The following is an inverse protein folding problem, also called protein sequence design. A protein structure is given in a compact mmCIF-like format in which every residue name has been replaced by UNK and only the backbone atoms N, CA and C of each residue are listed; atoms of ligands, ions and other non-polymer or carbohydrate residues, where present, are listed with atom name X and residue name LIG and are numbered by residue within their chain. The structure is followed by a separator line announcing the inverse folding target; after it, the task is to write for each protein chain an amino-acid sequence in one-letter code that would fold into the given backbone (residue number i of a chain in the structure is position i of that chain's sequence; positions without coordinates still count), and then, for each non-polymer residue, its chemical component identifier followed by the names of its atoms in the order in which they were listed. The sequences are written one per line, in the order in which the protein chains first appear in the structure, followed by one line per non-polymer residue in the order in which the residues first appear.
data_IF_439251473648
#
_entry.id   IF_439251473648
#
_cell.length_a   1.000
_cell.length_b   1.000
_cell.length_c   1.000
_cell.angle_alpha   90.00
_cell.angle_beta   90.00
_cell.angle_gamma   90.00
#
_symmetry.space_group_name_H-M   'P 1'
#
loop_
_entity.id
_entity.type
_entity.pdbx_description
1 polymer ?
#
# COMPACT_ATOMS: atom_id res chain seq x y z
N UNK A 1 6.86 -35.17 28.27
CA UNK A 1 6.36 -33.69 27.37
C UNK A 1 5.11 -34.04 27.72
N UNK A 2 5.02 -32.33 28.13
CA UNK A 2 3.18 -31.88 28.57
C UNK A 2 2.32 -31.88 27.22
N UNK A 3 1.72 -32.28 27.06
CA UNK A 3 0.72 -32.26 26.30
C UNK A 3 -0.01 -30.64 25.53
N UNK A 4 0.34 -29.58 26.44
CA UNK A 4 1.12 -28.27 25.91
C UNK A 4 2.05 -28.29 25.05
N UNK A 5 3.18 -28.72 25.26
CA UNK A 5 4.22 -28.74 24.59
C UNK A 5 4.17 -29.32 23.20
N UNK A 6 3.80 -30.33 23.33
CA UNK A 6 2.69 -31.42 22.20
C UNK A 6 2.26 -30.66 20.85
N UNK A 7 1.16 -29.93 21.58
CA UNK A 7 0.19 -28.92 20.62
C UNK A 7 0.68 -27.96 20.35
N UNK A 8 1.97 -27.29 20.91
CA UNK A 8 2.73 -26.13 20.56
C UNK A 8 3.88 -26.39 19.24
N UNK A 9 4.01 -28.17 19.03
CA UNK A 9 5.14 -28.66 18.42
C UNK A 9 4.38 -28.87 16.98
N UNK A 10 2.99 -29.28 17.26
CA UNK A 10 2.29 -29.69 16.12
C UNK A 10 1.33 -28.03 15.36
N UNK A 11 1.48 -26.82 16.08
CA UNK A 11 1.06 -25.15 15.69
C UNK A 11 2.37 -25.32 14.68
N UNK A 12 3.93 -25.27 15.34
CA UNK A 12 4.60 -24.51 14.59
C UNK A 12 5.15 -25.62 13.48
N UNK A 13 4.90 -26.65 13.24
CA UNK A 13 4.30 -27.89 11.99
C UNK A 13 3.60 -27.24 11.11
N UNK A 14 2.56 -26.99 11.71
CA UNK A 14 1.36 -26.07 11.12
C UNK A 14 1.71 -24.25 10.52
N UNK A 15 2.68 -23.91 10.89
CA UNK A 15 3.14 -22.61 10.79
C UNK A 15 4.16 -22.90 9.90
N UNK A 16 4.79 -23.69 9.66
CA UNK A 16 6.23 -24.14 8.69
C UNK A 16 5.48 -24.69 7.31
N UNK A 17 4.37 -25.20 7.41
CA UNK A 17 3.82 -25.44 6.17
C UNK A 17 2.83 -24.23 5.59
N UNK A 18 2.35 -23.47 6.36
CA UNK A 18 1.75 -22.42 5.93
C UNK A 18 2.95 -21.15 5.28
N UNK A 19 3.77 -21.13 5.47
CA UNK A 19 4.99 -20.54 5.27
C UNK A 19 5.78 -21.26 4.01
N UNK A 20 5.71 -22.49 3.96
CA UNK A 20 6.44 -23.22 2.34
C UNK A 20 5.03 -22.93 1.50
N UNK A 21 3.63 -23.02 1.78
CA UNK A 21 2.56 -22.48 0.91
C UNK A 21 2.64 -21.22 0.44
N UNK A 22 2.96 -20.10 0.88
CA UNK A 22 3.37 -19.06 0.77
C UNK A 22 4.57 -18.66 -0.06
N UNK A 23 5.21 -19.53 0.47
CA UNK A 23 6.67 -19.14 -0.93
C UNK A 23 6.89 -19.96 -1.87
N UNK A 24 6.05 -21.15 -2.47
CA UNK A 24 5.10 -21.47 -3.54
C UNK A 24 4.59 -20.70 -4.16
N UNK A 25 3.26 -20.14 -3.37
CA UNK A 25 2.53 -18.88 -4.01
C UNK A 25 3.13 -17.69 -4.71
N UNK A 26 4.19 -17.31 -3.94
CA UNK A 26 5.02 -16.19 -4.46
C UNK A 26 5.92 -16.62 -5.71
N UNK A 27 6.29 -17.81 -5.98
CA UNK A 27 7.14 -18.14 -6.70
C UNK A 27 5.82 -18.67 -8.33
N UNK A 28 4.83 -18.88 -8.14
CA UNK A 28 4.13 -18.98 -8.87
C UNK A 28 3.21 -17.48 -9.55
N UNK A 29 3.13 -16.77 -8.61
CA UNK A 29 3.04 -15.02 -9.43
C UNK A 29 3.87 -14.40 -9.93
N UNK A 30 5.41 -14.94 -9.78
CA UNK A 30 6.49 -14.24 -10.32
C UNK A 30 6.75 -14.84 -11.84
N UNK A 31 6.05 -16.17 -11.86
CA UNK A 31 5.80 -16.97 -13.52
C UNK A 31 4.89 -16.25 -13.94
N UNK A 32 3.64 -16.46 -13.01
CA UNK A 32 2.41 -15.13 -14.22
C UNK A 32 2.81 -14.25 -14.43
N UNK A 33 3.69 -13.53 -13.49
CA UNK A 33 4.04 -11.99 -13.83
C UNK A 33 4.48 -11.69 -15.46
N UNK A 34 5.97 -12.53 -15.53
CA UNK A 34 6.73 -12.85 -16.43
C UNK A 34 6.04 -13.70 -17.74
N UNK A 35 5.19 -14.66 -17.37
CA UNK A 35 4.73 -15.06 -19.02
C UNK A 35 3.19 -13.72 -19.03
N UNK A 36 2.85 -12.67 -18.19
CA UNK A 36 2.20 -11.63 -18.76
C UNK A 36 2.72 -10.68 -19.58
N UNK A 37 3.77 -10.35 -19.16
CA UNK A 37 5.03 -9.68 -19.80
C UNK A 37 5.28 -9.93 -21.41
N UNK A 38 5.83 -11.36 -20.92
CA UNK A 38 6.03 -11.95 -22.78
C UNK A 38 5.04 -11.49 -24.04
N UNK A 39 3.97 -11.67 -23.20
CA UNK A 39 2.54 -11.85 -24.14
C UNK A 39 1.88 -10.38 -24.15
N UNK A 40 2.32 -9.66 -23.40
CA UNK A 40 1.59 -8.10 -23.68
C UNK A 40 0.39 -8.37 -22.45
N UNK A 41 -0.08 -8.97 -21.72
CA UNK A 41 -0.94 -8.97 -21.12
C UNK A 41 -1.15 -8.10 -19.69
N UNK A 42 -2.69 -7.43 -19.36
CA UNK A 42 -2.71 -7.11 -18.43
C UNK A 42 -2.44 -7.45 -17.27
N UNK A 43 -1.31 -7.10 -16.62
CA UNK A 43 -0.88 -7.55 -15.00
C UNK A 43 -1.49 -7.89 -13.91
N UNK A 44 -3.08 -6.54 -13.88
CA UNK A 44 -3.86 -6.39 -13.12
C UNK A 44 -4.97 -7.20 -13.65
N UNK A 45 -5.73 -7.80 -12.99
CA UNK A 45 -7.17 -9.01 -13.60
C UNK A 45 -8.79 -8.51 -12.28
N UNK A 46 -9.14 -8.02 -12.24
CA UNK A 46 -10.10 -7.50 -10.93
C UNK A 46 -10.93 -9.06 -11.23
N UNK A 47 -11.48 -9.07 -12.58
CA UNK A 47 -12.06 -10.06 -12.52
C UNK A 47 -12.20 -11.74 -11.72
N UNK A 48 -10.60 -11.99 -12.01
CA UNK A 48 -10.13 -13.56 -11.89
C UNK A 48 -9.75 -13.07 -10.09
N UNK A 49 -9.55 -11.84 -9.40
CA UNK A 49 -9.54 -12.05 -8.35
C UNK A 49 -10.98 -12.00 -7.32
N UNK A 50 -11.64 -11.64 -7.79
CA UNK A 50 -13.45 -11.69 -7.48
C UNK A 50 -13.68 -12.90 -7.82
N UNK A 51 -13.67 -13.59 -8.78
CA UNK A 51 -13.81 -15.52 -9.02
C UNK A 51 -13.22 -16.16 -7.42
N UNK A 52 -11.76 -15.76 -7.66
CA UNK A 52 -10.66 -16.59 -6.46
C UNK A 52 -11.31 -16.01 -4.99
N UNK A 53 -11.84 -14.93 -4.72
CA UNK A 53 -12.58 -14.48 -3.72
C UNK A 53 -13.58 -15.42 -3.46
N UNK A 54 -14.88 -15.00 -4.55
CA UNK A 54 -16.37 -15.95 -4.30
C UNK A 54 -15.51 -17.66 -4.07
N UNK A 55 -14.52 -18.17 -4.85
CA UNK A 55 -14.72 -19.67 -4.33
C UNK A 55 -14.05 -19.93 -3.36
N UNK A 56 -13.28 -18.96 -2.47
CA UNK A 56 -12.80 -18.94 -1.52
C UNK A 56 -14.14 -19.23 0.00
N UNK A 57 -14.63 -18.20 -0.03
CA UNK A 57 -16.55 -18.08 0.31
C UNK A 57 -16.74 -19.35 0.28
N UNK A 58 -17.35 -19.64 -0.84
CA UNK A 58 -18.01 -20.84 -1.16
C UNK A 58 -17.32 -21.97 -0.41
N UNK A 59 -15.75 -22.66 -0.64
CA UNK A 59 -15.10 -23.43 0.15
C UNK A 59 -15.16 -23.06 1.93
N UNK A 60 -15.71 -22.24 2.25
CA UNK A 60 -15.39 -21.86 3.72
C UNK A 60 -16.74 -21.62 4.35
N UNK A 61 -17.76 -21.81 3.79
CA UNK A 61 -19.11 -21.72 4.29
C UNK A 61 -19.49 -22.23 4.96
N UNK A 62 -19.45 -23.08 5.73
CA UNK A 62 -19.51 -24.36 6.95
C UNK A 62 -18.23 -24.19 8.23
N UNK A 63 -17.62 -23.57 8.01
CA UNK A 63 -16.08 -23.26 8.61
C UNK A 63 -16.46 -22.47 9.64
N UNK A 64 -16.71 -22.75 10.94
CA UNK A 64 -16.62 -22.20 12.57
C UNK A 64 -15.53 -20.46 12.42
N UNK A 65 -14.21 -20.52 11.96
CA UNK A 65 -13.02 -20.25 11.73
C UNK A 65 -13.29 -19.31 10.53
N UNK A 66 -14.91 -19.10 9.75
CA UNK A 66 -14.22 -18.77 8.38
C UNK A 66 -13.79 -17.04 8.27
N UNK A 67 -14.22 -16.67 9.23
CA UNK A 67 -14.00 -15.15 9.04
C UNK A 67 -12.01 -14.93 9.66
N UNK A 68 -11.69 -15.75 10.14
CA UNK A 68 -9.99 -15.82 10.97
C UNK A 68 -9.68 -16.15 9.31
N UNK A 69 -10.34 -17.14 8.76
CA UNK A 69 -9.20 -17.67 7.50
C UNK A 69 -9.70 -16.64 6.28
N UNK A 70 -10.74 -16.33 6.50
CA UNK A 70 -10.95 -15.17 4.89
C UNK A 70 -10.14 -14.09 5.66
N UNK A 71 -9.76 -13.18 6.71
CA UNK A 71 -9.16 -12.31 6.81
C UNK A 71 -7.46 -12.67 6.04
N UNK A 72 -6.84 -13.62 6.82
CA UNK A 72 -5.53 -14.03 6.28
C UNK A 72 -5.48 -14.05 4.69
N UNK A 73 -6.40 -15.11 4.09
CA UNK A 73 -6.45 -14.82 2.61
C UNK A 73 -6.62 -13.35 2.16
N UNK A 74 -7.63 -12.58 2.32
CA UNK A 74 -7.32 -11.28 2.40
C UNK A 74 -6.23 -10.45 1.97
N UNK A 75 -5.13 -10.71 3.11
CA UNK A 75 -3.99 -10.28 3.17
C UNK A 75 -3.04 -10.83 2.27
N UNK A 76 -3.24 -12.07 2.15
CA UNK A 76 -2.33 -13.24 1.11
C UNK A 76 -2.47 -12.18 -0.19
N UNK A 77 -3.59 -12.03 -0.88
CA UNK A 77 -3.78 -11.64 -2.05
C UNK A 77 -3.52 -10.07 -1.87
N UNK A 78 -3.71 -9.54 -0.83
CA UNK A 78 -2.86 -7.88 -1.04
C UNK A 78 -1.49 -7.84 -0.97
N UNK A 79 -1.07 -8.65 -0.59
CA UNK A 79 0.79 -8.60 0.01
C UNK A 79 1.06 -9.66 -2.04
N UNK A 80 0.26 -10.19 -2.61
CA UNK A 80 -0.19 -10.52 -4.16
C UNK A 80 0.51 -9.16 -4.65
N UNK A 81 -0.55 -9.11 -5.04
CA UNK A 81 -0.78 -7.14 -5.58
C UNK A 81 0.11 -6.26 -5.26
N UNK A 82 0.86 -6.25 -4.22
CA UNK A 82 1.59 -5.77 -3.95
C UNK A 82 3.86 -5.77 -4.47
N UNK A 83 3.63 -7.22 -4.65
CA UNK A 83 4.50 -7.58 -5.56
C UNK A 83 4.55 -7.71 -6.57
N UNK A 84 3.34 -7.89 -7.43
CA UNK A 84 2.94 -7.28 -8.70
C UNK A 84 3.50 -5.91 -8.88
N UNK A 85 2.89 -4.78 -8.15
CA UNK A 85 2.89 -3.49 -8.51
C UNK A 85 4.24 -2.99 -8.47
N UNK A 86 5.07 -3.82 -7.82
CA UNK A 86 6.55 -3.24 -7.34
C UNK A 86 7.14 -3.47 -8.34
N UNK A 87 6.97 -4.53 -9.01
CA UNK A 87 7.98 -5.19 -10.38
C UNK A 87 7.04 -4.16 -11.77
N UNK A 88 5.90 -2.99 -11.53
CA UNK A 88 5.39 -2.29 -12.49
C UNK A 88 5.78 -1.26 -12.60
N UNK A 89 6.05 -0.45 -11.27
CA UNK A 89 6.59 0.40 -10.86
C UNK A 89 7.07 0.77 -9.74
N UNK A 90 8.42 1.06 -9.73
CA UNK A 90 9.55 0.77 -8.93
C UNK A 90 9.78 2.58 -7.60
N UNK A 91 8.93 3.35 -8.72
CA UNK A 91 8.61 4.68 -8.27
C UNK A 91 7.71 5.22 -7.32
N UNK A 92 7.70 6.46 -6.73
CA UNK A 92 6.20 7.06 -6.18
C UNK A 92 5.51 7.66 -7.17
N UNK A 93 4.06 7.59 -6.61
CA UNK A 93 3.23 8.28 -7.24
C UNK A 93 3.08 9.73 -6.27
N UNK A 94 3.41 10.99 -6.78
CA UNK A 94 3.08 11.72 -6.30
C UNK A 94 1.91 12.80 -7.21
N UNK A 95 0.33 13.20 -6.20
CA UNK A 95 -0.60 13.63 -6.65
C UNK A 95 -0.58 15.12 -6.29
N UNK A 96 -0.41 15.76 -7.33
CA UNK A 96 -0.84 17.32 -7.21
C UNK A 96 -1.72 18.02 -7.78
N UNK A 97 -2.63 18.92 -6.83
CA UNK A 97 -3.70 19.77 -7.21
C UNK A 97 -4.93 20.47 -5.83
N UNK A 98 -5.56 21.36 -6.19
CA UNK A 98 -6.17 21.62 -5.16
C UNK A 98 -7.25 20.75 -4.36
N UNK A 99 -7.48 21.62 -3.52
CA UNK A 99 -8.71 21.31 -2.73
C UNK A 99 -9.71 20.31 -3.78
N UNK A 100 -10.44 19.11 -2.77
CA UNK A 100 -11.43 18.81 -4.16
C UNK A 100 -11.01 18.59 -5.61
N UNK A 101 -10.08 18.12 -6.39
CA UNK A 101 -9.64 18.05 -7.15
C UNK A 101 -9.35 16.35 -7.13
N UNK A 102 -10.23 15.19 -6.41
CA UNK A 102 -10.32 14.40 -6.55
C UNK A 102 -9.37 13.36 -6.43
N UNK A 103 -7.86 14.02 -5.87
CA UNK A 103 -6.88 13.14 -5.30
C UNK A 103 -6.98 11.87 -4.57
N UNK A 104 -7.91 12.17 -3.10
CA UNK A 104 -8.29 11.30 -2.32
C UNK A 104 -8.58 10.00 -2.77
N UNK A 105 -9.26 10.62 -3.84
CA UNK A 105 -10.86 9.51 -5.05
C UNK A 105 -9.44 8.78 -5.61
N UNK A 106 -8.62 9.04 -6.44
CA UNK A 106 -7.35 8.41 -7.17
C UNK A 106 -6.59 7.92 -6.34
N UNK A 107 -6.11 8.51 -5.46
CA UNK A 107 -4.95 7.52 -4.03
C UNK A 107 -5.88 6.89 -3.77
N UNK A 108 -7.02 6.55 -3.52
CA UNK A 108 -8.17 4.81 -2.74
C UNK A 108 -7.85 3.91 -4.04
N UNK A 109 -8.20 4.86 -5.31
CA UNK A 109 -8.51 3.99 -6.14
C UNK A 109 -7.25 3.05 -6.79
N UNK A 110 -5.91 3.78 -6.67
CA UNK A 110 -4.35 3.20 -7.29
C UNK A 110 -3.91 2.67 -5.66
N UNK A 111 -4.68 2.79 -4.28
CA UNK A 111 -3.80 1.72 -3.27
C UNK A 111 -4.32 0.83 -3.09
N UNK A 112 -5.81 0.63 -3.90
CA UNK A 112 -6.80 -0.58 -4.36
C UNK A 112 -6.50 -1.68 -5.35
N UNK A 113 -5.83 -0.89 -6.70
CA UNK A 113 -5.68 -1.76 -7.49
C UNK A 113 -4.09 -1.93 -7.45
N UNK A 114 -3.05 -1.44 -6.60
CA UNK A 114 -1.31 -1.45 -6.65
C UNK A 114 -0.81 -2.22 -5.50
N UNK A 115 -2.16 -2.03 -4.04
CA UNK A 115 -1.78 -2.26 -2.61
C UNK A 115 -0.49 -1.22 -2.68
N UNK A 116 -0.70 -0.20 -3.02
CA UNK A 116 0.53 0.91 -2.14
C UNK A 116 -0.02 1.89 -1.18
N UNK A 117 1.04 2.06 -0.64
CA UNK A 117 0.42 2.48 0.90
C UNK A 117 0.05 4.44 0.27
N UNK A 118 -0.89 4.77 0.88
CA UNK A 118 -0.96 6.21 0.50
C UNK A 118 -0.30 7.02 1.83
N UNK A 119 0.16 8.25 1.72
CA UNK A 119 0.80 9.36 2.83
C UNK A 119 -0.18 10.15 2.00
N UNK A 120 -0.95 10.90 3.06
CA UNK A 120 -1.80 12.23 2.68
C UNK A 120 -0.93 13.13 3.75
N UNK A 121 -0.06 14.29 2.94
CA UNK A 121 0.58 14.90 3.30
C UNK A 121 0.11 15.76 4.64
N UNK A 122 -0.16 16.90 4.37
CA UNK A 122 -1.56 17.71 5.23
C UNK A 122 -1.88 17.08 6.60
N UNK A 123 -2.17 15.42 6.32
CA UNK A 123 -2.98 14.60 7.49
C UNK A 123 -1.59 14.63 8.26
N UNK A 124 -0.41 13.79 7.92
CA UNK A 124 0.44 13.39 8.49
C UNK A 124 1.45 14.78 9.09
N UNK A 125 1.99 15.54 8.43
CA UNK A 125 1.85 17.21 8.80
C UNK A 125 0.80 17.01 10.32
N UNK A 126 0.14 17.65 10.12
CA UNK A 126 -0.88 18.06 11.22
C UNK A 126 -0.57 16.71 12.64
N UNK A 127 -0.66 15.19 12.06
CA UNK A 127 -0.56 14.43 13.41
C UNK A 127 0.65 14.30 13.83
N UNK A 128 1.78 14.94 13.48
CA UNK A 128 3.18 15.09 13.93
C UNK A 128 3.85 16.56 14.65
N UNK A 129 2.64 17.22 14.37
CA UNK A 129 2.45 18.98 14.93
C UNK A 129 2.01 18.91 16.34
N UNK A 130 0.73 17.48 15.82
CA UNK A 130 -0.61 17.68 17.48
C UNK A 130 -1.16 18.50 17.20
N UNK A 131 -1.99 19.07 16.39
CA UNK A 131 -2.33 20.43 15.96
C UNK A 131 -3.18 20.23 14.61
N UNK A 132 -3.84 21.54 14.25
CA UNK A 132 -4.97 21.56 12.98
C UNK A 132 -3.91 22.41 12.49
N UNK A 133 -3.69 22.24 10.90
CA UNK A 133 -3.07 23.01 10.09
C UNK A 133 -3.35 24.72 10.44
N UNK A 134 -4.40 24.81 10.33
CA UNK A 134 -5.12 26.31 10.88
C UNK A 134 -4.09 26.65 11.91
N UNK A 135 -3.87 25.92 13.21
CA UNK A 135 -3.40 26.55 14.10
C UNK A 135 -2.05 26.36 14.05
N UNK A 136 -1.48 25.49 13.03
CA UNK A 136 -0.28 26.06 12.91
C UNK A 136 0.02 26.98 11.71
N UNK A 137 -0.52 27.55 10.62
CA UNK A 137 -0.27 28.94 10.37
C UNK A 137 -0.52 30.13 11.17
N UNK A 138 -1.49 29.92 12.39
CA UNK A 138 -1.80 30.77 13.30
C UNK A 138 -0.58 31.26 14.48
N UNK A 139 -0.36 29.97 14.50
CA UNK A 139 1.23 29.92 15.66
C UNK A 139 2.14 29.95 14.66
N UNK A 140 3.00 29.86 13.96
CA UNK A 140 4.37 29.65 13.65
C UNK A 140 4.09 30.44 11.98
N UNK A 141 2.97 30.62 11.62
CA UNK A 141 3.23 31.63 10.14
C UNK A 141 3.01 30.15 8.82
N UNK A 142 2.34 30.42 7.54
CA UNK A 142 3.08 29.84 6.66
C UNK A 142 4.32 29.56 6.11
N UNK A 143 5.33 30.05 6.29
CA UNK A 143 6.55 29.59 5.84
C UNK A 143 7.04 28.16 6.57
N UNK A 144 6.85 28.19 8.11
CA UNK A 144 7.10 27.54 8.63
C UNK A 144 6.01 26.13 8.42
N UNK A 145 4.71 25.94 7.99
CA UNK A 145 4.21 24.94 7.19
C UNK A 145 4.65 24.44 5.74
N UNK A 146 5.04 25.35 5.25
CA UNK A 146 5.68 25.35 3.87
C UNK A 146 6.96 24.42 4.21
N UNK A 147 8.40 24.34 5.12
CA UNK A 147 9.25 24.07 5.44
C UNK A 147 8.97 22.88 5.86
N UNK A 148 7.74 22.12 6.24
CA UNK A 148 7.24 20.71 6.78
C UNK A 148 6.76 20.12 5.59
N UNK A 149 6.43 20.45 4.76
CA UNK A 149 6.17 20.00 3.27
C UNK A 149 7.27 19.61 2.86
N UNK A 150 8.41 20.88 2.73
CA UNK A 150 9.44 20.17 1.64
C UNK A 150 10.46 19.22 2.82
N UNK A 151 10.50 19.39 4.04
CA UNK A 151 11.27 18.15 5.03
C UNK A 151 10.29 16.92 4.32
N UNK A 152 9.22 16.46 5.01
CA UNK A 152 8.22 15.68 4.68
C UNK A 152 8.48 15.06 2.77
N UNK A 153 8.62 16.01 2.18
CA UNK A 153 9.23 15.20 0.77
C UNK A 153 10.49 14.92 0.73
N UNK A 154 11.60 15.42 1.32
CA UNK A 154 13.14 14.88 1.32
C UNK A 154 12.88 13.48 2.49
N UNK A 155 12.19 13.53 3.39
CA UNK A 155 11.72 11.76 3.53
C UNK A 155 11.07 11.08 3.42
N UNK A 156 10.30 11.54 2.27
CA UNK A 156 9.51 10.51 0.88
C UNK A 156 10.13 10.19 -0.06
N UNK A 157 11.79 10.72 0.03
CA UNK A 157 12.59 10.38 -1.33
C UNK A 157 13.10 8.32 -0.80
N UNK A 158 12.96 8.22 0.36
CA UNK A 158 13.92 7.01 0.95
C UNK A 158 12.92 6.34 0.85
N UNK A 159 11.47 6.23 0.47
CA UNK A 159 10.39 5.21 0.33
C UNK A 159 10.31 5.56 -1.13
N UNK A 160 9.54 4.00 -1.59
CA UNK A 160 9.40 3.58 -2.85
C UNK A 160 8.26 2.80 -3.08
N UNK A 161 7.76 3.35 -3.70
CA UNK A 161 5.90 2.28 -4.53
C UNK A 161 4.97 3.16 -3.09
N UNK A 162 5.07 4.16 -2.88
CA UNK A 162 3.99 4.49 -2.54
C UNK A 162 3.44 5.97 -2.96
N UNK A 163 2.08 5.77 -2.90
CA UNK A 163 1.17 7.30 -3.26
C UNK A 163 1.31 8.38 -1.85
N UNK A 164 1.91 9.88 -2.97
CA UNK A 164 1.89 10.66 -1.78
C UNK A 164 1.16 11.89 -2.24
N UNK A 165 -0.22 12.33 -1.70
CA UNK A 165 -1.28 12.95 -2.14
C UNK A 165 -0.55 14.67 -1.32
N UNK A 166 -0.68 15.19 -2.02
CA UNK A 166 0.03 16.87 -1.82
C UNK A 166 -1.16 17.66 -1.31
N UNK A 167 -1.20 18.44 -0.29
CA UNK A 167 -1.46 19.60 0.34
C UNK A 167 -2.06 20.73 -1.00
N UNK A 168 -2.72 21.81 -1.59
CA UNK A 168 -3.20 22.49 -2.49
C UNK A 168 -2.18 23.25 -2.85
N UNK A 169 -1.07 23.93 -1.85
CA UNK A 169 -0.09 25.01 -2.35
C UNK A 169 1.13 23.93 -2.13
N UNK A 170 2.22 22.67 -2.12
CA UNK A 170 2.87 21.76 -2.14
C UNK A 170 3.35 22.59 -3.82
N UNK A 171 2.83 22.34 -4.13
CA UNK A 171 3.49 22.46 -5.50
C UNK A 171 3.76 24.40 -6.30
N UNK A 172 2.87 25.24 -5.15
CA UNK A 172 3.99 26.58 -5.29
C UNK A 172 4.94 27.02 -5.00
N UNK A 173 5.81 25.81 -4.19
CA UNK A 173 6.76 26.17 -3.62
C UNK A 173 7.93 25.78 -4.41
N UNK A 174 8.70 26.35 -5.89
CA UNK A 174 10.13 25.48 -6.64
C UNK A 174 10.82 24.80 -6.09
N UNK A 175 11.29 24.71 -4.55
CA UNK A 175 12.38 23.53 -4.15
C UNK A 175 10.88 22.78 -3.66
N UNK A 176 9.50 22.34 -3.42
CA UNK A 176 9.23 21.32 -3.27
C UNK A 176 9.13 20.76 -4.54
N UNK A 177 8.70 20.83 -5.90
CA UNK A 177 8.98 20.70 -7.56
C UNK A 177 10.09 20.24 -7.53
N UNK A 178 10.90 20.57 -7.31
CA UNK A 178 12.56 19.60 -7.53
C UNK A 178 12.63 18.60 -6.67
N UNK A 179 12.09 18.39 -5.09
CA UNK A 179 12.27 17.61 -4.55
C UNK A 179 10.88 16.48 -4.92
N UNK A 180 9.91 17.05 -5.29
CA UNK A 180 9.38 15.56 -6.30
C UNK A 180 10.04 14.77 -7.11
N UNK A 181 10.60 15.75 -8.32
CA UNK A 181 11.24 15.18 -8.99
C UNK A 181 12.57 14.05 -9.12
N UNK A 182 12.49 13.96 -7.82
CA UNK A 182 13.43 13.58 -7.37
C UNK A 182 13.11 12.30 -7.37
N UNK A 183 11.52 11.82 -6.99
CA UNK A 183 10.84 10.73 -6.38
C UNK A 183 10.31 10.32 -7.92
N UNK A 184 9.83 10.35 -8.71
CA UNK A 184 9.31 9.87 -10.02
C UNK A 184 10.58 9.86 -11.25
N UNK A 185 10.22 9.14 -12.10
CA UNK A 185 11.24 8.64 -13.19
C UNK A 185 10.91 9.83 -14.51
#
# INVERSE_FOLDING_TARGET
MNDLELYREELANCDAKITEALKERYAIIEKIMAYKEEYGMPILQPEQEEKQKKRLMFSLHNDKHRDEIYDVFERIQRNSKKIQARKLFDYNIVLIGFMGAGKSTISDYLSTMFAMEVVEMDQLIAEREGMSISDIFETYGEEYFRNMETNLLIEMQEKKNVIISCGGGVAMRERNVAEMKKMVV
#
